data_IF_787966322728
#
_entry.id   IF_787966322728
#
_cell.length_a   1.000
_cell.length_b   1.000
_cell.length_c   1.000
_cell.angle_alpha   90.00
_cell.angle_beta   90.00
_cell.angle_gamma   90.00
#
_symmetry.space_group_name_H-M   'P 1'
#
loop_
_entity.id
_entity.type
_entity.pdbx_description
1 polymer ?
#
# COMPACT_ATOMS: atom_id res chain seq x y z
N UNK A 1 1.59 -3.82 -26.65
CA UNK A 1 1.21 -3.13 -25.53
C UNK A 1 0.99 -1.76 -25.64
N UNK A 2 -0.09 -1.26 -25.92
CA UNK A 2 -0.47 0.45 -25.72
C UNK A 2 0.73 1.06 -24.90
N UNK A 3 1.24 2.17 -25.09
CA UNK A 3 1.76 3.11 -24.02
C UNK A 3 0.52 3.25 -22.72
N UNK A 4 -0.66 3.60 -23.27
CA UNK A 4 -1.58 3.07 -21.46
C UNK A 4 -1.30 2.24 -21.16
N UNK A 5 -1.35 0.75 -21.90
CA UNK A 5 -1.44 -0.07 -21.10
C UNK A 5 -0.20 -0.51 -20.19
N UNK A 6 1.11 0.02 -21.10
CA UNK A 6 2.19 0.07 -20.09
C UNK A 6 2.47 0.71 -18.98
N UNK A 7 1.86 2.13 -19.24
CA UNK A 7 1.42 3.06 -18.13
C UNK A 7 0.66 2.25 -16.92
N UNK A 8 -0.32 1.97 -16.99
CA UNK A 8 -1.17 0.90 -16.23
C UNK A 8 -0.18 -0.04 -15.46
N UNK A 9 0.26 -1.00 -16.06
CA UNK A 9 1.42 -1.65 -15.24
C UNK A 9 2.21 -1.62 -14.42
N UNK A 10 3.36 -0.50 -14.94
CA UNK A 10 4.25 0.50 -14.71
C UNK A 10 3.63 1.00 -13.08
N UNK A 11 2.28 1.58 -13.70
CA UNK A 11 1.95 2.02 -12.01
C UNK A 11 1.19 1.63 -10.76
N UNK A 12 1.05 0.28 -11.33
CA UNK A 12 0.44 -1.00 -11.06
C UNK A 12 1.81 -1.62 -9.72
N UNK A 13 2.75 -2.04 -10.63
CA UNK A 13 3.77 -2.45 -9.62
C UNK A 13 4.42 -1.53 -9.31
N UNK A 14 4.68 -0.47 -9.97
CA UNK A 14 6.06 0.43 -8.77
C UNK A 14 5.27 0.73 -7.62
N UNK A 15 3.78 1.30 -7.74
CA UNK A 15 2.92 1.81 -6.26
C UNK A 15 2.84 0.57 -5.16
N UNK A 16 2.45 -0.99 -5.82
CA UNK A 16 2.77 -1.96 -4.79
C UNK A 16 3.78 -1.72 -4.27
N UNK A 17 4.91 -1.94 -4.87
CA UNK A 17 6.26 -1.85 -4.92
C UNK A 17 6.59 -1.30 -3.70
N UNK A 18 6.55 -0.03 -3.76
CA UNK A 18 7.05 1.11 -2.82
C UNK A 18 5.36 1.22 -1.31
N UNK A 19 4.49 0.79 -1.17
CA UNK A 19 3.71 0.61 -0.05
C UNK A 19 4.59 -0.76 0.27
N UNK A 20 4.81 -1.74 0.03
CA UNK A 20 5.36 -2.71 0.34
C UNK A 20 7.05 -2.34 1.42
N UNK A 21 7.67 -1.09 0.78
CA UNK A 21 9.05 -0.69 1.33
C UNK A 21 8.25 0.19 2.29
N UNK A 22 7.28 0.84 2.30
CA UNK A 22 6.85 1.24 3.46
C UNK A 22 6.69 0.49 4.47
N UNK A 23 5.58 -0.38 4.20
CA UNK A 23 5.66 -1.68 5.04
C UNK A 23 6.65 -2.00 6.05
N UNK A 24 7.85 -2.32 4.96
CA UNK A 24 9.32 -2.72 5.97
C UNK A 24 9.69 -1.65 6.81
N UNK A 25 10.10 -0.18 6.34
CA UNK A 25 10.46 0.87 7.34
C UNK A 25 9.78 0.96 8.18
N UNK A 26 7.95 0.68 8.24
CA UNK A 26 7.58 1.04 9.38
C UNK A 26 7.70 -0.07 10.36
N UNK A 27 7.82 -1.25 9.91
CA UNK A 27 7.69 -2.19 10.80
C UNK A 27 9.38 -1.72 11.69
N UNK A 28 10.42 -1.67 10.62
CA UNK A 28 11.68 -1.71 11.67
C UNK A 28 11.17 -0.11 12.32
N UNK A 29 10.65 0.98 11.82
CA UNK A 29 10.83 2.01 13.09
C UNK A 29 9.77 1.47 14.19
N UNK A 30 8.74 0.80 14.17
CA UNK A 30 7.98 0.31 15.56
C UNK A 30 8.87 -0.55 16.63
N UNK A 31 9.90 -1.35 15.87
CA UNK A 31 10.71 -2.31 16.91
C UNK A 31 12.05 -1.27 17.09
N UNK A 32 12.16 -0.12 16.64
CA UNK A 32 13.17 0.74 16.63
C UNK A 32 12.62 1.57 17.47
N UNK A 33 11.36 2.21 17.17
CA UNK A 33 11.12 3.60 18.26
C UNK A 33 10.50 2.96 19.81
N UNK A 34 10.70 1.39 20.36
CA UNK A 34 10.32 0.60 21.26
C UNK A 34 8.48 0.96 21.38
N UNK A 35 8.28 1.28 19.80
CA UNK A 35 6.62 1.48 19.59
C UNK A 35 5.72 0.35 20.41
N UNK A 36 5.40 0.80 21.33
CA UNK A 36 4.60 -0.86 22.17
C UNK A 36 3.69 -1.01 20.88
N UNK A 37 3.02 -2.34 21.94
CA UNK A 37 2.19 -3.24 21.07
C UNK A 37 1.05 -2.49 20.65
N UNK A 38 0.14 -1.42 20.94
CA UNK A 38 -0.57 -0.54 20.81
C UNK A 38 0.03 0.44 19.23
N UNK A 39 1.33 0.72 19.26
CA UNK A 39 2.03 1.83 17.88
C UNK A 39 2.31 0.90 16.79
N UNK A 40 2.28 -0.75 17.26
CA UNK A 40 2.60 -1.72 16.45
C UNK A 40 1.56 -1.70 15.31
N UNK A 41 0.19 -1.75 16.44
CA UNK A 41 -1.30 -1.84 15.75
C UNK A 41 -1.74 -1.03 15.20
N UNK A 42 -1.63 0.32 15.32
CA UNK A 42 -2.18 1.24 14.49
C UNK A 42 -1.46 1.39 13.31
N UNK A 43 -0.02 1.49 13.70
CA UNK A 43 0.89 0.97 11.98
C UNK A 43 0.19 0.00 10.58
N UNK A 44 -0.24 -1.25 11.50
CA UNK A 44 -0.40 -2.37 10.42
C UNK A 44 -2.19 -1.59 10.39
N UNK A 45 -2.35 -1.29 11.10
CA UNK A 45 -4.11 -0.55 10.76
C UNK A 45 -4.10 0.94 9.40
N UNK A 46 -3.50 1.56 9.89
CA UNK A 46 -3.25 2.76 8.78
C UNK A 46 -2.54 1.98 7.44
N UNK A 47 -1.04 1.13 7.40
CA UNK A 47 -1.37 0.51 6.27
C UNK A 47 -2.07 -0.45 5.77
N UNK A 48 -2.98 -0.91 6.36
CA UNK A 48 -4.23 -1.99 5.96
C UNK A 48 -5.21 -0.84 4.87
N UNK A 49 -5.44 0.07 5.86
CA UNK A 49 -6.48 1.05 5.73
C UNK A 49 -6.19 1.54 4.25
N UNK A 50 -5.06 1.96 4.10
CA UNK A 50 -4.01 2.52 2.76
C UNK A 50 -4.16 1.47 1.56
N UNK A 51 -3.99 0.29 1.85
CA UNK A 51 -3.41 -0.70 1.07
C UNK A 51 -5.44 -1.28 0.52
N UNK A 52 -6.35 -1.18 1.87
CA UNK A 52 -7.59 -1.02 1.30
C UNK A 52 -8.63 -0.08 0.27
N UNK A 53 -8.05 1.14 0.70
CA UNK A 53 -8.03 2.18 -0.04
C UNK A 53 -7.81 1.75 -1.68
N UNK A 54 -6.86 1.87 -1.86
CA UNK A 54 -5.47 1.47 -3.34
C UNK A 54 -6.32 0.50 -3.74
N UNK A 55 -7.00 -1.12 -3.01
CA UNK A 55 -7.79 -1.91 -3.85
C UNK A 55 -9.19 -1.36 -4.17
N UNK A 56 -10.29 -0.70 -2.83
CA UNK A 56 -11.36 -0.27 -3.02
C UNK A 56 -11.81 0.21 -4.65
N UNK A 57 -10.39 1.70 -4.87
CA UNK A 57 -10.30 2.34 -6.10
C UNK A 57 -10.29 1.57 -7.48
N UNK A 58 -9.42 0.84 -7.18
CA UNK A 58 -9.64 -0.12 -8.61
C UNK A 58 -10.81 -1.67 -8.67
N UNK A 59 -11.56 -1.75 -7.56
CA UNK A 59 -12.56 -2.62 -8.03
C UNK A 59 -13.35 -1.73 -8.12
N UNK A 60 -13.75 -0.35 -7.70
CA UNK A 60 -14.66 0.59 -7.98
C UNK A 60 -14.64 0.99 -9.48
N UNK A 61 -13.02 1.18 -9.90
CA UNK A 61 -12.78 1.66 -11.49
C UNK A 61 -13.51 0.44 -12.20
N UNK A 62 -13.09 -0.81 -11.79
CA UNK A 62 -13.72 -2.13 -12.47
C UNK A 62 -15.02 -2.19 -12.35
N UNK A 63 -15.83 -1.87 -11.84
CA UNK A 63 -17.17 -2.04 -11.72
C UNK A 63 -18.55 -0.38 -12.93
N UNK A 64 -16.84 0.38 -13.06
CA UNK A 64 -17.51 1.33 -13.20
C UNK A 64 -17.20 1.73 -14.69
N UNK A 65 -16.03 1.10 -15.09
CA UNK A 65 -15.69 0.67 -16.39
C UNK A 65 -16.48 -0.06 -17.49
#
# INVERSE_FOLDING_TARGET
MSEAEFADWATKILVTGLILYMGYIMYKLTKESKAGKFGGAIIFLVLGFGVAGFVFKEVLIGIMS
#
